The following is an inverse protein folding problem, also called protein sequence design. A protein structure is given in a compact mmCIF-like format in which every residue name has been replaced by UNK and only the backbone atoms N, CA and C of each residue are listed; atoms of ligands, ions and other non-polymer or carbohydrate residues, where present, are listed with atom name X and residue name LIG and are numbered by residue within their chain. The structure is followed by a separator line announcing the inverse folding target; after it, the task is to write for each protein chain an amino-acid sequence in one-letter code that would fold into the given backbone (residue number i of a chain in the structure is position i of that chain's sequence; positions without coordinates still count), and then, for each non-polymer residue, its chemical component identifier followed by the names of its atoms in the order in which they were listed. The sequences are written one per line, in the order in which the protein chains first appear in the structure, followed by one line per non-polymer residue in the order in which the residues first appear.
data_IF_439280418592
#
_entry.id   IF_439280418592
#
_cell.length_a   1.000
_cell.length_b   1.000
_cell.length_c   1.000
_cell.angle_alpha   90.00
_cell.angle_beta   90.00
_cell.angle_gamma   90.00
#
_symmetry.space_group_name_H-M   'P 1'
#
loop_
_entity.id
_entity.type
_entity.pdbx_description
1 polymer ?
#
# COMPACT_ATOMS: atom_id res chain seq x y z
N UNK A 1 -7.68 9.17 -28.05
CA UNK A 1 -7.46 9.94 -27.05
C UNK A 1 -7.25 11.08 -27.42
N UNK A 2 -8.37 11.78 -26.98
CA UNK A 2 -8.21 13.61 -27.55
C UNK A 2 -7.05 14.28 -26.48
N UNK A 3 -6.39 15.65 -27.65
CA UNK A 3 -5.10 16.26 -27.27
C UNK A 3 -5.70 17.00 -25.80
N UNK A 4 -7.14 17.43 -25.49
CA UNK A 4 -7.20 17.82 -23.67
C UNK A 4 -7.00 16.94 -22.99
N UNK A 5 -7.61 16.17 -23.48
CA UNK A 5 -7.36 14.20 -22.27
C UNK A 5 -5.78 14.25 -21.96
N UNK A 6 -5.22 14.00 -23.05
CA UNK A 6 -3.73 13.86 -22.89
C UNK A 6 -2.68 14.75 -22.21
N UNK A 7 -3.44 16.45 -22.33
CA UNK A 7 -2.93 17.71 -21.78
C UNK A 7 -3.21 17.51 -20.05
N UNK A 8 -4.31 17.19 -20.28
CA UNK A 8 -5.09 16.97 -18.70
C UNK A 8 -4.62 15.75 -17.86
N UNK A 9 -3.96 14.45 -18.28
CA UNK A 9 -3.10 13.62 -17.74
C UNK A 9 -2.01 13.74 -17.62
N UNK A 10 -1.15 14.16 -18.39
CA UNK A 10 0.17 15.10 -18.32
C UNK A 10 0.12 16.15 -17.11
N UNK A 11 -0.74 16.92 -16.80
CA UNK A 11 -0.97 17.64 -15.95
C UNK A 11 -0.79 17.36 -14.84
N UNK A 12 -2.17 16.21 -14.22
CA UNK A 12 -2.18 15.53 -13.49
C UNK A 12 -0.87 14.69 -12.80
N UNK A 13 -0.30 13.82 -14.19
CA UNK A 13 0.95 13.25 -13.37
C UNK A 13 1.82 14.29 -13.00
N UNK A 14 2.24 15.70 -13.54
CA UNK A 14 3.14 16.24 -12.85
C UNK A 14 2.81 16.19 -11.04
N UNK A 15 1.58 16.93 -10.70
CA UNK A 15 0.73 17.18 -9.47
C UNK A 15 1.28 15.74 -8.69
N UNK A 16 0.93 14.99 -9.32
CA UNK A 16 0.80 13.84 -8.11
C UNK A 16 2.67 13.23 -8.16
N UNK A 17 3.54 13.70 -8.92
CA UNK A 17 4.73 13.30 -8.90
C UNK A 17 5.39 14.61 -7.82
N UNK A 18 5.08 15.96 -7.46
CA UNK A 18 5.24 16.57 -6.24
C UNK A 18 4.09 16.33 -4.93
N UNK A 19 3.25 15.80 -5.03
CA UNK A 19 2.65 15.54 -3.50
C UNK A 19 3.72 14.32 -3.25
N UNK A 20 3.66 13.26 -4.18
CA UNK A 20 4.56 12.12 -3.57
C UNK A 20 5.93 12.71 -3.05
N UNK A 21 7.16 13.28 -3.82
CA UNK A 21 8.25 14.22 -3.51
C UNK A 21 7.87 14.94 -1.96
N UNK A 22 6.53 15.65 -1.82
CA UNK A 22 6.81 16.20 -0.72
C UNK A 22 6.37 15.88 -0.15
N UNK A 23 5.29 14.42 0.22
CA UNK A 23 5.39 13.68 1.37
C UNK A 23 5.97 13.02 1.93
N UNK A 24 7.04 12.49 0.96
CA UNK A 24 7.95 11.44 1.40
C UNK A 24 9.06 12.13 1.99
N UNK A 25 8.77 13.63 1.97
CA UNK A 25 10.30 15.15 2.72
C UNK A 25 9.40 15.20 3.93
N UNK A 26 8.42 15.26 4.15
CA UNK A 26 7.63 15.83 5.02
C UNK A 26 7.14 14.20 6.02
N UNK A 27 7.54 13.17 5.63
CA UNK A 27 7.37 12.08 6.27
C UNK A 27 8.95 11.76 7.13
N UNK A 28 9.95 12.59 6.49
CA UNK A 28 11.29 12.17 7.51
C UNK A 28 11.28 12.15 8.97
N UNK A 29 10.67 13.36 9.49
CA UNK A 29 10.88 13.21 10.99
C UNK A 29 9.81 12.18 11.53
N UNK A 30 8.85 11.83 11.39
CA UNK A 30 8.08 10.90 11.51
C UNK A 30 8.75 9.31 11.90
N UNK A 31 9.45 9.22 10.60
CA UNK A 31 10.29 7.85 10.59
C UNK A 31 11.69 7.72 11.54
N UNK A 32 12.11 9.19 11.51
CA UNK A 32 13.37 9.20 12.08
C UNK A 32 12.42 8.98 13.91
N UNK A 33 11.83 9.74 14.49
CA UNK A 33 11.14 9.30 15.50
C UNK A 33 10.82 8.30 15.85
N UNK A 34 10.16 7.00 14.86
CA UNK A 34 9.63 5.78 15.20
C UNK A 34 11.09 4.71 15.27
N UNK A 35 12.47 4.99 15.11
CA UNK A 35 13.63 4.33 15.22
C UNK A 35 14.30 4.22 13.64
N UNK A 36 13.92 4.76 12.37
CA UNK A 36 14.71 4.37 11.34
C UNK A 36 15.82 5.00 11.64
N UNK A 37 16.71 5.03 10.95
CA UNK A 37 18.37 5.39 10.53
C UNK A 37 18.24 6.48 9.27
N UNK A 38 19.03 7.49 9.90
CA UNK A 38 18.99 8.63 9.01
C UNK A 38 19.52 7.91 7.57
N UNK A 39 20.44 7.36 7.30
CA UNK A 39 21.44 6.66 6.29
C UNK A 39 19.90 5.96 5.27
N UNK A 40 18.86 5.56 6.34
CA UNK A 40 17.48 4.48 5.89
C UNK A 40 16.59 5.61 5.23
N UNK A 41 16.40 6.34 5.65
CA UNK A 41 15.26 7.67 5.37
C UNK A 41 16.07 8.29 4.36
N UNK A 42 17.02 8.61 4.60
CA UNK A 42 17.71 9.51 3.18
C UNK A 42 17.66 8.33 1.69
N UNK A 43 18.23 7.55 1.78
CA UNK A 43 17.90 6.10 0.52
C UNK A 43 16.41 5.87 0.65
N UNK A 44 15.69 5.97 1.26
CA UNK A 44 14.04 6.42 0.79
C UNK A 44 13.39 7.60 -0.10
N UNK A 45 14.36 9.14 0.20
CA UNK A 45 13.72 9.81 -0.41
C UNK A 45 14.24 10.06 -1.47
N UNK A 46 16.00 9.31 -1.79
CA UNK A 46 16.49 9.84 -2.91
C UNK A 46 16.01 8.65 -3.83
N UNK A 47 15.50 7.49 -3.40
CA UNK A 47 14.72 6.67 -4.49
C UNK A 47 13.56 6.71 -5.12
N UNK A 48 12.66 7.66 -4.01
CA UNK A 48 11.56 7.98 -4.35
C UNK A 48 11.69 9.11 -5.40
N UNK A 49 12.64 9.95 -5.12
CA UNK A 49 12.74 11.53 -5.89
C UNK A 49 13.07 11.01 -7.45
N UNK A 50 14.37 10.08 -7.46
CA UNK A 50 14.25 9.30 -8.54
C UNK A 50 13.43 8.30 -9.82
N UNK A 51 12.52 7.84 -8.67
CA UNK A 51 11.13 7.14 -8.80
C UNK A 51 10.21 7.98 -9.58
N UNK A 52 9.99 9.20 -9.01
CA UNK A 52 9.23 10.55 -9.80
C UNK A 52 9.70 11.08 -11.05
N UNK A 53 10.89 10.82 -11.10
CA UNK A 53 11.42 11.41 -12.48
C UNK A 53 11.76 10.79 -14.16
N UNK A 54 10.39 9.34 -13.66
CA UNK A 54 10.79 8.24 -14.43
C UNK A 54 9.45 8.21 -15.38
N UNK A 55 9.46 8.23 -16.66
CA UNK A 55 8.49 8.34 -17.67
C UNK A 55 6.75 7.66 -17.47
N UNK A 56 7.28 6.33 -16.52
CA UNK A 56 6.30 5.43 -15.61
C UNK A 56 6.58 5.47 -14.10
N UNK A 57 5.46 5.70 -13.52
CA UNK A 57 5.71 5.83 -11.97
C UNK A 57 4.87 4.24 -11.36
N UNK A 58 5.51 4.31 -10.63
CA UNK A 58 4.84 2.36 -9.89
C UNK A 58 4.77 3.17 -8.08
N UNK A 59 3.67 2.78 -7.73
CA UNK A 59 3.93 2.58 -6.22
C UNK A 59 3.53 0.97 -5.91
N UNK A 60 4.03 1.01 -4.66
CA UNK A 60 3.74 -0.30 -3.78
C UNK A 60 4.06 0.16 -2.33
N UNK A 61 2.06 -0.12 -1.71
CA UNK A 61 2.49 0.37 -0.58
C UNK A 61 1.84 -0.92 -0.01
N UNK A 62 2.48 -1.26 1.73
CA UNK A 62 1.80 -1.92 2.37
C UNK A 62 1.26 -1.57 3.20
N UNK A 63 -0.30 -1.29 2.92
CA UNK A 63 -1.19 -1.03 3.62
C UNK A 63 -2.11 -1.99 4.45
N UNK A 64 -1.85 -2.19 5.99
CA UNK A 64 -2.08 -2.82 6.98
C UNK A 64 -3.80 -2.17 7.31
N UNK A 65 -4.44 -2.04 6.68
CA UNK A 65 -6.00 -2.14 7.50
C UNK A 65 -6.46 -2.74 8.35
N UNK A 66 -6.39 -2.15 9.46
CA UNK A 66 -6.96 -2.73 11.10
C UNK A 66 -8.14 -2.15 10.55
N UNK A 67 -9.45 -3.20 11.10
CA UNK A 67 -10.52 -2.75 11.58
C UNK A 67 -10.59 -2.13 13.34
N UNK A 68 -11.66 -1.28 13.72
CA UNK A 68 -12.16 -0.76 14.76
C UNK A 68 -12.00 -1.50 15.47
N UNK A 69 -11.44 -2.30 16.65
CA UNK A 69 -11.83 -2.83 17.52
C UNK A 69 -13.17 -2.68 18.34
N UNK A 70 -13.53 -3.57 18.94
CA UNK A 70 -15.18 -3.25 19.58
C UNK A 70 -14.62 -2.36 21.03
N UNK A 71 -13.74 -2.62 21.62
CA UNK A 71 -13.24 -2.27 22.87
C UNK A 71 -11.51 -2.45 22.32
N UNK A 72 -10.93 -1.81 24.21
CA UNK A 72 -9.67 -2.29 24.17
C UNK A 72 -9.45 -3.81 24.58
N UNK A 73 -8.71 -4.16 23.39
CA UNK A 73 -8.39 -5.88 23.66
C UNK A 73 -9.22 -6.72 23.24
N UNK A 74 -10.37 -6.05 22.58
CA UNK A 74 -11.68 -7.35 22.14
C UNK A 74 -11.22 -7.27 20.66
N UNK A 75 -11.89 -8.30 20.03
CA UNK A 75 -11.54 -8.17 18.27
C UNK A 75 -12.45 -7.28 18.12
N UNK A 76 -12.01 -6.87 16.46
CA UNK A 76 -12.84 -5.94 15.55
C UNK A 76 -14.53 -7.15 15.55
N UNK A 77 -15.94 -6.21 15.19
CA UNK A 77 -16.75 -6.76 15.23
C UNK A 77 -16.60 -7.64 13.62
N UNK A 78 -17.68 -8.70 13.70
CA UNK A 78 -18.29 -8.97 12.61
C UNK A 78 -18.13 -8.06 10.88
N UNK A 79 -17.46 -8.52 9.78
CA UNK A 79 -18.03 -7.64 8.63
C UNK A 79 -19.83 -7.92 8.22
N UNK A 80 -20.41 -6.89 7.89
CA UNK A 80 -21.96 -7.66 7.12
C UNK A 80 -21.63 -8.37 6.15
N UNK A 81 -22.78 -9.10 6.36
CA UNK A 81 -23.03 -10.24 4.67
C UNK A 81 -23.02 -9.80 4.25
N UNK A 82 -22.68 -9.69 2.70
CA UNK A 82 -22.82 -8.36 1.66
C UNK A 82 -24.10 -10.21 0.84
N UNK A 83 -25.67 -10.13 0.92
CA UNK A 83 -25.81 -10.57 -0.40
C UNK A 83 -25.71 -10.24 -2.01
N UNK A 84 -25.33 -11.36 -2.66
CA UNK A 84 -24.85 -10.76 -3.86
C UNK A 84 -25.81 -11.63 -4.96
N UNK A 85 -26.27 -10.67 -5.65
CA UNK A 85 -26.76 -11.02 -7.06
C UNK A 85 -25.96 -11.58 -7.59
N UNK A 86 -26.68 -12.80 -8.42
CA UNK A 86 -25.49 -13.98 -9.25
C UNK A 86 -25.68 -13.39 -10.50
N UNK A 87 -26.48 -11.93 -11.14
CA UNK A 87 -26.93 -12.14 -12.49
C UNK A 87 -25.99 -10.80 -13.56
N UNK A 88 -24.92 -10.66 -12.82
CA UNK A 88 -24.12 -9.48 -12.94
C UNK A 88 -22.59 -9.41 -13.91
N UNK A 89 -22.14 -9.16 -15.04
CA UNK A 89 -21.25 -9.64 -15.93
C UNK A 89 -19.88 -8.82 -15.00
N UNK A 90 -18.89 -9.98 -15.44
CA UNK A 90 -17.66 -9.54 -14.83
C UNK A 90 -16.82 -8.30 -14.86
N UNK A 91 -17.25 -7.10 -14.01
CA UNK A 91 -16.31 -5.89 -13.40
C UNK A 91 -15.90 -6.75 -12.10
N UNK A 92 -14.81 -6.82 -11.89
CA UNK A 92 -13.95 -7.31 -10.07
C UNK A 92 -15.06 -6.55 -9.74
N UNK A 93 -15.58 -7.19 -8.69
CA UNK A 93 -16.13 -6.54 -7.18
C UNK A 93 -15.66 -6.30 -6.27
N UNK A 94 -15.75 -5.23 -5.99
CA UNK A 94 -15.21 -4.57 -4.90
C UNK A 94 -16.20 -4.32 -3.42
N UNK A 95 -14.93 -5.12 -2.03
CA UNK A 95 -13.99 -5.49 -2.16
C UNK A 95 -13.21 -6.39 -2.70
N UNK A 96 -12.23 -6.54 -3.83
CA UNK A 96 -11.91 -7.90 -4.39
C UNK A 96 -11.06 -8.39 -3.20
N UNK A 97 -11.61 -9.39 -2.54
CA UNK A 97 -11.00 -10.55 -1.76
C UNK A 97 -11.14 -12.03 -2.21
N UNK A 98 -9.73 -12.74 -1.98
CA UNK A 98 -9.88 -13.75 -2.63
C UNK A 98 -10.07 -14.77 -0.79
N UNK A 99 -11.27 -16.11 -1.06
CA UNK A 99 -11.21 -16.67 -0.33
C UNK A 99 -10.88 -17.68 -0.44
N UNK A 100 -9.99 -18.36 0.27
CA UNK A 100 -9.26 -19.62 0.33
C UNK A 100 -10.23 -20.69 1.17
N UNK A 101 -10.33 -22.23 0.76
CA UNK A 101 -11.16 -23.10 1.76
C UNK A 101 -10.46 -23.78 2.75
N UNK A 102 -9.09 -23.64 2.33
CA UNK A 102 -7.78 -24.69 2.77
C UNK A 102 -6.68 -23.63 3.58
N UNK A 103 -5.88 -23.74 4.47
CA UNK A 103 -5.01 -22.51 5.00
C UNK A 103 -3.90 -23.03 3.87
N UNK A 104 -3.26 -23.91 3.22
CA UNK A 104 -2.00 -24.26 2.31
C UNK A 104 -2.22 -23.37 1.31
N UNK A 105 -3.91 -23.16 0.32
CA UNK A 105 -4.06 -22.48 -0.56
C UNK A 105 -4.16 -21.21 -0.39
N UNK A 106 -4.29 -20.79 1.09
CA UNK A 106 -3.53 -19.21 1.73
C UNK A 106 -2.84 -19.21 1.44
N UNK A 107 -1.39 -20.15 1.83
CA UNK A 107 -0.20 -20.08 1.69
C UNK A 107 0.54 -19.88 0.48
N UNK A 108 0.24 -20.72 -0.68
CA UNK A 108 0.33 -20.70 -1.89
C UNK A 108 0.52 -19.51 -2.43
N UNK A 109 -0.96 -18.80 -2.69
CA UNK A 109 -1.28 -17.63 -2.66
C UNK A 109 -0.49 -16.37 -2.43
N UNK A 110 0.35 -16.79 -0.71
CA UNK A 110 0.41 -15.69 -0.61
C UNK A 110 2.62 -15.69 -1.30
N UNK A 111 2.79 -16.42 -1.32
CA UNK A 111 4.23 -17.18 -2.05
C UNK A 111 4.27 -16.75 -3.13
N UNK A 112 3.02 -16.64 -4.13
CA UNK A 112 2.92 -16.07 -5.28
C UNK A 112 2.76 -14.58 -5.21
N UNK A 113 2.38 -14.32 -4.30
CA UNK A 113 1.88 -12.65 -4.08
C UNK A 113 3.26 -11.97 -3.87
N UNK A 114 4.37 -12.72 -3.04
CA UNK A 114 5.13 -12.15 -2.27
C UNK A 114 6.84 -12.56 -3.06
N UNK A 115 6.74 -13.42 -4.32
CA UNK A 115 7.49 -13.64 -5.31
C UNK A 115 8.20 -12.24 -5.51
N UNK A 116 9.47 -11.99 -5.17
CA UNK A 116 10.48 -10.55 -5.55
C UNK A 116 9.83 -9.81 -4.63
N UNK A 117 9.50 -9.99 -3.42
CA UNK A 117 9.21 -8.93 -2.36
C UNK A 117 10.61 -8.88 -1.22
N UNK A 118 12.08 -9.50 -1.49
CA UNK A 118 12.83 -9.44 -1.00
C UNK A 118 13.46 -8.05 -0.37
N UNK A 119 12.73 -7.68 0.69
CA UNK A 119 12.70 -6.24 1.20
C UNK A 119 12.71 -6.57 2.93
N UNK A 120 13.98 -6.82 3.61
CA UNK A 120 13.92 -6.68 4.73
C UNK A 120 12.71 -6.34 5.65
N UNK A 121 12.53 -6.91 6.92
CA UNK A 121 11.53 -6.51 7.24
C UNK A 121 11.91 -5.31 8.19
N UNK A 122 11.26 -3.76 8.60
CA UNK A 122 11.74 -3.14 9.35
C UNK A 122 12.52 -3.50 10.41
N UNK A 123 13.39 -2.89 11.56
CA UNK A 123 13.40 -3.65 12.66
C UNK A 123 12.24 -2.88 13.46
N UNK A 124 11.94 -4.12 13.91
CA UNK A 124 10.59 -3.66 14.98
C UNK A 124 11.54 -3.91 16.45
N UNK A 125 11.08 -2.90 17.16
CA UNK A 125 11.60 -2.53 18.60
C UNK A 125 11.29 -3.83 19.16
N UNK A 126 11.95 -4.68 19.16
CA UNK A 126 11.70 -5.94 20.26
C UNK A 126 12.19 -5.48 21.53
N UNK A 127 11.18 -4.70 22.01
CA UNK A 127 11.61 -4.63 23.90
C UNK A 127 10.14 -3.38 24.36
N UNK A 128 9.46 -4.17 24.63
CA UNK A 128 7.94 -3.96 25.14
C UNK A 128 8.86 -3.52 26.56
N UNK A 129 8.16 -1.76 26.67
CA UNK A 129 7.90 -1.97 28.16
C UNK A 129 6.78 -2.13 28.71
#
# INVERSE_FOLDING_TARGET
MEPVQRERLRFIGVLMRQDITEGVRTSQPFLLRVGWSNALVDRLVAGTIEETQKDTLGFRFRLAWGRRRAGPDLPAPKLPEIDYDEGGETIARYPFYEVYDTPEQAKEATLVRNRGKDIPEPPFLSESI
#
